data_IF_755003275899
#
_entry.id   IF_755003275899
#
_cell.length_a   1.000
_cell.length_b   1.000
_cell.length_c   1.000
_cell.angle_alpha   90.00
_cell.angle_beta   90.00
_cell.angle_gamma   90.00
#
_symmetry.space_group_name_H-M   'P 1'
#
loop_
_entity.id
_entity.type
_entity.pdbx_description
1 polymer ?
#
# COMPACT_ATOMS: atom_id res chain seq x y z
N UNK A 1 48.25 17.30 -4.56
CA UNK A 1 46.86 17.37 -4.21
C UNK A 1 46.03 15.93 -4.63
N UNK A 2 46.11 15.10 -4.32
CA UNK A 2 45.69 13.82 -5.06
C UNK A 2 43.92 14.14 -4.78
N UNK A 3 43.05 14.14 -6.09
CA UNK A 3 41.60 14.61 -6.05
C UNK A 3 40.81 12.98 -5.62
N UNK A 4 40.56 12.87 -4.71
CA UNK A 4 39.88 11.49 -4.09
C UNK A 4 38.21 11.52 -4.83
N UNK A 5 38.71 10.70 -5.83
CA UNK A 5 37.27 10.58 -6.75
C UNK A 5 36.08 9.96 -5.60
N UNK A 6 34.95 10.67 -5.64
CA UNK A 6 33.53 10.29 -4.96
C UNK A 6 33.28 9.15 -6.03
N UNK A 7 33.25 8.15 -5.80
CA UNK A 7 31.96 7.29 -7.00
C UNK A 7 30.52 7.08 -5.88
N UNK A 8 29.60 6.89 -6.62
CA UNK A 8 28.28 6.41 -6.30
C UNK A 8 28.40 4.65 -6.18
N UNK A 9 27.56 4.58 -5.09
CA UNK A 9 27.39 2.89 -4.64
C UNK A 9 26.97 2.27 -5.78
N UNK A 10 27.27 0.88 -5.88
CA UNK A 10 26.69 0.31 -6.84
C UNK A 10 25.45 -0.85 -6.15
N UNK A 11 25.66 -0.77 -5.00
CA UNK A 11 24.64 -1.79 -4.35
C UNK A 11 23.54 -0.68 -3.92
N UNK A 12 22.68 0.14 -4.08
CA UNK A 12 21.63 1.23 -4.04
C UNK A 12 20.62 -0.02 -4.65
N UNK A 13 19.31 0.25 -4.12
CA UNK A 13 17.85 -0.27 -4.43
C UNK A 13 17.33 0.43 -5.77
N UNK A 14 17.76 -0.27 -6.92
CA UNK A 14 16.62 0.66 -7.94
C UNK A 14 15.39 0.65 -7.78
N UNK A 15 14.94 1.08 -8.85
CA UNK A 15 13.55 1.77 -9.05
C UNK A 15 12.27 0.61 -8.21
N UNK A 16 12.52 -0.39 -9.61
CA UNK A 16 11.21 -1.55 -9.30
C UNK A 16 11.10 -2.12 -8.34
N UNK A 17 12.41 -2.45 -7.45
CA UNK A 17 12.45 -2.78 -6.25
C UNK A 17 11.94 -1.83 -4.97
N UNK A 18 12.25 -0.64 -5.55
CA UNK A 18 12.39 0.38 -3.95
C UNK A 18 10.75 0.48 -3.94
N UNK A 19 9.57 0.36 -5.52
CA UNK A 19 8.47 0.94 -5.36
C UNK A 19 7.65 -0.48 -4.95
N UNK A 20 7.85 -1.69 -4.79
CA UNK A 20 8.14 -2.96 -4.97
C UNK A 20 7.89 -3.15 -3.33
N UNK A 21 8.94 -2.54 -2.46
CA UNK A 21 9.65 -2.76 -1.24
C UNK A 21 8.19 -1.36 -0.32
N UNK A 22 8.25 -0.83 -1.14
CA UNK A 22 6.78 0.51 -0.48
C UNK A 22 5.46 -0.39 -0.56
N UNK A 23 5.13 -1.20 -1.11
CA UNK A 23 3.90 -1.40 -1.56
C UNK A 23 3.98 -2.69 -0.50
N UNK A 24 4.93 -3.45 -0.06
CA UNK A 24 4.76 -4.09 0.86
C UNK A 24 5.35 -3.80 2.11
N UNK A 25 5.75 -2.56 2.73
CA UNK A 25 6.06 -1.95 3.38
C UNK A 25 4.18 -1.36 4.08
N UNK A 26 3.65 -1.11 2.99
CA UNK A 26 2.34 -0.36 3.09
C UNK A 26 1.37 -1.19 3.36
N UNK A 27 1.77 -2.70 2.86
CA UNK A 27 0.90 -4.01 3.55
C UNK A 27 0.64 -4.27 5.01
N UNK A 28 1.68 -3.86 5.52
CA UNK A 28 2.11 -3.89 6.78
C UNK A 28 1.14 -3.01 7.90
N UNK A 29 0.26 -1.90 7.49
CA UNK A 29 -0.71 -1.13 8.35
C UNK A 29 -2.08 -1.42 8.00
N UNK A 30 -2.05 -2.50 7.07
CA UNK A 30 -3.63 -3.58 7.25
C UNK A 30 -3.58 -4.10 8.87
N UNK A 31 -5.19 -3.95 8.84
CA UNK A 31 -5.13 -4.71 10.15
C UNK A 31 -6.06 -5.95 9.96
N UNK A 32 -6.39 -6.46 8.46
CA UNK A 32 -6.61 -7.73 8.37
C UNK A 32 -5.65 -9.20 8.91
N UNK A 33 -5.90 -9.56 9.36
CA UNK A 33 -5.63 -11.03 10.19
C UNK A 33 -5.18 -11.96 8.96
N UNK A 34 -5.90 -11.86 8.33
CA UNK A 34 -5.39 -12.97 7.36
C UNK A 34 -4.35 -12.28 5.93
N UNK A 35 -4.82 -11.71 5.47
CA UNK A 35 -4.32 -11.38 4.53
C UNK A 35 -3.82 -9.56 4.21
N UNK A 36 -2.51 -9.42 4.47
CA UNK A 36 -2.20 -7.56 4.49
C UNK A 36 -1.57 -7.56 2.83
N UNK A 37 -2.57 -6.99 1.76
CA UNK A 37 -1.41 -6.26 0.66
C UNK A 37 -1.38 -5.12 0.61
N UNK A 38 -0.69 -4.42 -0.02
CA UNK A 38 -0.24 -2.94 -0.07
C UNK A 38 -0.06 -2.86 -1.69
N UNK A 39 -0.18 -1.63 -2.35
CA UNK A 39 -0.11 -0.67 -3.69
C UNK A 39 0.64 0.60 -3.67
N UNK A 40 1.04 0.44 -4.24
CA UNK A 40 2.23 1.78 -4.75
C UNK A 40 1.54 2.06 -6.34
N UNK A 41 1.06 3.38 -6.45
CA UNK A 41 1.23 4.15 -7.75
C UNK A 41 2.17 5.08 -8.30
N UNK A 42 2.51 4.66 -9.30
CA UNK A 42 3.97 5.76 -9.59
C UNK A 42 3.80 6.15 -10.77
N UNK A 43 3.86 7.33 -11.05
CA UNK A 43 3.86 8.23 -12.29
C UNK A 43 5.23 7.90 -13.39
N UNK A 44 5.45 8.65 -14.60
CA UNK A 44 6.47 8.36 -15.31
C UNK A 44 7.30 9.11 -15.25
N UNK A 45 7.78 9.77 -13.70
CA UNK A 45 8.80 10.90 -13.43
C UNK A 45 9.14 9.75 -12.28
N UNK A 46 8.90 8.54 -11.55
CA UNK A 46 9.35 7.74 -10.81
C UNK A 46 9.08 8.53 -9.36
N UNK A 47 7.63 9.52 -9.55
CA UNK A 47 7.17 10.28 -8.21
C UNK A 47 5.89 8.98 -8.00
N UNK A 48 5.88 8.92 -6.19
CA UNK A 48 5.20 7.94 -5.56
C UNK A 48 4.08 8.57 -5.86
N UNK A 49 3.04 8.43 -6.53
CA UNK A 49 1.07 9.96 -6.65
C UNK A 49 0.65 9.16 -5.73
N UNK A 50 0.34 7.83 -5.31
CA UNK A 50 -0.52 7.34 -4.69
C UNK A 50 -0.40 5.95 -3.69
N UNK A 51 -0.40 5.60 -2.79
CA UNK A 51 -0.77 4.33 -2.03
C UNK A 51 -1.58 3.96 -0.69
N UNK A 52 -1.58 2.47 -0.79
CA UNK A 52 -2.99 2.42 -0.30
C UNK A 52 -2.59 0.74 0.00
N UNK A 53 -3.66 0.39 1.10
CA UNK A 53 -3.51 -0.85 1.49
C UNK A 53 -4.86 -1.64 2.29
N UNK A 54 -5.15 -2.30 2.51
CA UNK A 54 -6.66 -3.47 2.57
C UNK A 54 -6.57 -2.82 3.84
N UNK A 55 -8.33 -1.87 4.13
CA UNK A 55 -8.91 -1.65 5.46
C UNK A 55 -9.97 -1.52 4.98
N UNK A 56 -10.72 -1.26 6.46
CA UNK A 56 -12.33 -1.21 6.40
C UNK A 56 -12.48 0.37 5.80
N UNK A 57 -13.62 0.92 5.36
CA UNK A 57 -13.47 2.48 4.96
C UNK A 57 -13.51 3.96 5.69
N UNK A 58 -13.07 4.93 5.11
CA UNK A 58 -12.51 6.02 6.29
C UNK A 58 -13.90 6.45 7.13
N UNK A 59 -13.39 6.73 8.22
CA UNK A 59 -14.33 6.43 9.72
C UNK A 59 -15.24 5.33 9.72
N UNK A 60 -15.22 4.47 9.01
CA UNK A 60 -15.29 3.24 10.45
C UNK A 60 -14.36 2.17 11.03
N UNK A 61 -14.95 2.14 12.06
CA UNK A 61 -13.67 1.52 13.15
C UNK A 61 -13.50 -0.01 12.54
N UNK A 62 -12.13 -0.24 12.26
CA UNK A 62 -11.58 -1.70 12.40
C UNK A 62 -12.25 -2.76 13.63
N UNK A 63 -12.53 -2.04 14.80
CA UNK A 63 -12.69 -2.99 15.55
C UNK A 63 -14.34 -3.63 16.04
N UNK A 64 -14.98 -2.76 15.24
CA UNK A 64 -16.64 -2.62 14.94
C UNK A 64 -17.13 -3.76 13.73
N UNK A 65 -16.13 -3.11 12.29
CA UNK A 65 -16.58 -4.24 11.77
C UNK A 65 -15.90 -5.51 11.75
N UNK A 66 -16.70 -6.74 10.56
CA UNK A 66 -15.86 -8.03 10.90
C UNK A 66 -15.23 -8.28 10.09
N UNK A 67 -13.68 -9.07 10.62
CA UNK A 67 -12.60 -9.31 9.68
C UNK A 67 -12.55 -10.66 9.59
N UNK A 68 -13.64 -11.27 10.33
CA UNK A 68 -14.09 -12.93 10.01
C UNK A 68 -13.92 -12.96 8.10
N UNK A 69 -13.92 -14.26 7.81
CA UNK A 69 -14.02 -14.77 6.68
C UNK A 69 -14.83 -15.69 6.03
N UNK A 70 -15.71 -16.46 7.41
CA UNK A 70 -16.33 -17.35 7.22
C UNK A 70 -17.80 -16.96 8.67
N UNK A 71 -18.87 -16.94 8.16
CA UNK A 71 -20.20 -16.66 9.44
C UNK A 71 -21.35 -16.89 8.56
N UNK A 72 -22.50 -17.42 9.14
CA UNK A 72 -23.45 -17.91 9.20
C UNK A 72 -24.29 -17.01 7.98
N UNK A 73 -24.31 -15.55 8.23
CA UNK A 73 -24.75 -14.51 7.25
C UNK A 73 -23.45 -13.57 7.05
N UNK A 74 -23.53 -12.94 5.34
CA UNK A 74 -22.55 -12.65 4.90
C UNK A 74 -22.27 -11.25 5.10
N UNK A 75 -23.15 -10.35 6.50
CA UNK A 75 -22.97 -9.12 6.62
C UNK A 75 -22.10 -9.32 8.20
N UNK A 76 -21.76 -10.41 8.78
CA UNK A 76 -21.11 -11.19 9.93
C UNK A 76 -19.39 -11.33 9.00
N UNK A 77 -19.25 -10.84 7.83
CA UNK A 77 -18.05 -11.45 7.17
C UNK A 77 -17.41 -9.84 6.67
N UNK A 78 -15.93 -10.14 6.01
CA UNK A 78 -15.32 -8.68 5.89
C UNK A 78 -15.57 -8.31 4.57
N UNK A 79 -16.17 -9.44 3.96
CA UNK A 79 -16.34 -8.88 1.92
C UNK A 79 -17.12 -7.94 1.64
N UNK A 80 -18.21 -7.63 2.86
CA UNK A 80 -19.18 -6.23 1.98
C UNK A 80 -18.14 -5.00 2.21
N UNK A 81 -17.53 -5.48 3.49
CA UNK A 81 -16.90 -3.81 3.82
C UNK A 81 -15.65 -3.59 3.48
N UNK A 82 -14.23 -4.26 3.43
CA UNK A 82 -12.82 -4.37 2.90
C UNK A 82 -12.68 -4.03 1.62
N UNK A 83 -12.33 -2.48 1.58
CA UNK A 83 -11.58 -1.99 0.67
C UNK A 83 -10.20 -2.63 0.18
N UNK A 84 -10.00 -2.94 -0.81
CA UNK A 84 -8.81 -3.36 -1.27
C UNK A 84 -7.77 -2.53 -1.52
N UNK A 85 -6.29 -2.78 -1.43
CA UNK A 85 -5.15 -1.89 -1.49
C UNK A 85 -5.39 -1.00 -2.51
N UNK A 86 -5.81 -1.55 -4.06
CA UNK A 86 -5.46 -0.42 -4.80
C UNK A 86 -7.02 0.48 -5.47
N UNK A 87 -8.00 0.19 -4.31
CA UNK A 87 -9.15 1.20 -4.67
C UNK A 87 -8.64 2.54 -3.54
N UNK A 88 -7.49 1.90 -2.09
CA UNK A 88 -7.47 2.42 -1.39
C UNK A 88 -5.90 3.49 -2.01
N UNK A 89 -5.56 2.97 -2.93
CA UNK A 89 -4.30 3.98 -3.37
C UNK A 89 -4.71 4.99 -4.79
N UNK A 90 -5.50 4.88 -5.40
CA UNK A 90 -6.69 5.52 -6.02
C UNK A 90 -6.97 6.36 -5.48
N UNK A 91 -8.22 6.41 -4.44
CA UNK A 91 -8.58 7.43 -3.85
C UNK A 91 -7.55 8.51 -3.29
N UNK A 92 -6.65 7.78 -2.69
CA UNK A 92 -5.76 8.50 -1.77
C UNK A 92 -4.29 9.54 -2.79
N UNK A 93 -4.94 9.33 -4.03
CA UNK A 93 -3.86 9.94 -4.68
C UNK A 93 -4.08 11.56 -4.98
N UNK A 94 -2.68 11.48 -4.14
CA UNK A 94 -3.19 13.70 -4.31
C UNK A 94 -2.25 14.16 -5.75
N UNK A 95 -2.35 13.46 -6.54
CA UNK A 95 -1.90 14.38 -7.61
C UNK A 95 -2.68 14.27 -8.82
N UNK A 96 -2.84 15.35 -10.00
CA UNK A 96 -3.84 15.18 -10.80
C UNK A 96 -3.11 14.25 -12.07
N UNK A 97 -1.87 14.35 -12.35
CA UNK A 97 -1.44 13.64 -13.37
C UNK A 97 -0.85 12.19 -13.66
N UNK A 98 -0.90 11.04 -14.40
CA UNK A 98 -0.55 9.94 -14.04
C UNK A 98 0.73 10.00 -15.33
#
# INVERSE_FOLDING_TARGET
>A
MSEVSCKKRDDYLEWPEYFMAVAFLSAQRSKDPNSQVGACIVNSENKIVGIGYNGMPNGCSDDVLPWRRTAENKLDTKYPYVCHAELNAIMNKNSTDV
#
